data_IF_134954141614
#
_entry.id   IF_134954141614
#
_cell.length_a   1.000
_cell.length_b   1.000
_cell.length_c   1.000
_cell.angle_alpha   90.00
_cell.angle_beta   90.00
_cell.angle_gamma   90.00
#
_symmetry.space_group_name_H-M   'P 1'
#
loop_
_entity.id
_entity.type
_entity.pdbx_description
1 polymer ?
#
# COMPACT_ATOMS: atom_id res chain seq x y z
N UNK A 1 12.65 8.44 -6.97
CA UNK A 1 11.91 6.99 -8.05
C UNK A 1 10.81 7.99 -8.27
N UNK A 2 10.32 7.67 -10.14
CA UNK A 2 9.21 8.24 -9.75
C UNK A 2 7.65 7.23 -9.73
N UNK A 3 6.61 8.64 -9.18
CA UNK A 3 5.28 7.70 -8.92
C UNK A 3 4.49 8.96 -9.38
N UNK A 4 3.32 8.26 -9.55
CA UNK A 4 1.68 8.66 -10.09
C UNK A 4 1.66 9.46 -8.12
N UNK A 5 1.61 11.00 -8.36
CA UNK A 5 1.05 11.16 -6.87
C UNK A 5 -0.17 12.21 -7.08
N UNK A 6 -1.02 11.79 -6.05
CA UNK A 6 -2.34 12.47 -6.16
C UNK A 6 -2.19 14.43 -5.51
N UNK A 7 -2.29 15.40 -6.02
CA UNK A 7 -2.24 16.60 -6.00
C UNK A 7 -3.22 17.47 -5.19
N UNK A 8 -4.45 17.17 -5.88
CA UNK A 8 -5.74 18.08 -5.65
C UNK A 8 -6.91 17.25 -6.39
N UNK A 9 -8.06 17.50 -5.78
CA UNK A 9 -8.89 16.55 -7.03
C UNK A 9 -9.21 17.31 -8.18
N UNK A 10 -9.13 16.21 -8.73
CA UNK A 10 -8.75 16.54 -10.66
C UNK A 10 -7.66 16.03 -11.15
N UNK A 11 -6.58 15.89 -9.77
CA UNK A 11 -5.70 16.21 -10.69
C UNK A 11 -4.31 15.39 -9.93
N UNK A 12 -3.69 14.04 -11.02
CA UNK A 12 -2.78 13.54 -10.67
C UNK A 12 -1.21 13.76 -11.43
N UNK A 13 -0.43 14.16 -11.04
CA UNK A 13 1.17 14.28 -11.41
C UNK A 13 2.49 12.84 -11.51
N UNK A 14 2.76 12.98 -12.10
CA UNK A 14 4.17 12.19 -12.17
C UNK A 14 5.64 13.14 -11.58
N UNK A 15 5.51 12.71 -10.12
CA UNK A 15 6.32 13.56 -9.24
C UNK A 15 7.96 12.57 -9.01
N UNK A 16 9.14 13.05 -8.66
CA UNK A 16 10.24 12.49 -8.44
C UNK A 16 10.20 12.21 -6.75
N UNK A 17 10.18 10.86 -6.16
CA UNK A 17 9.75 10.98 -4.50
C UNK A 17 10.85 10.26 -4.14
N UNK A 18 11.39 9.92 -3.01
CA UNK A 18 12.61 9.45 -1.87
C UNK A 18 12.36 7.81 -2.29
N UNK A 19 12.94 6.81 -2.59
CA UNK A 19 12.88 5.29 -2.60
C UNK A 19 12.19 5.11 -1.07
N UNK A 20 11.38 3.75 -0.82
CA UNK A 20 10.79 3.56 0.43
C UNK A 20 11.97 3.10 1.21
N UNK A 21 11.97 3.51 2.52
CA UNK A 21 12.80 2.44 3.06
C UNK A 21 12.17 1.69 4.43
N UNK A 22 12.47 0.20 4.62
CA UNK A 22 12.09 -0.69 6.15
C UNK A 22 12.08 0.55 7.13
N UNK A 23 11.01 1.07 7.81
CA UNK A 23 10.55 1.51 9.14
C UNK A 23 10.11 0.51 10.43
N UNK A 24 9.52 -0.45 9.69
CA UNK A 24 8.96 -1.51 10.99
C UNK A 24 9.76 -3.15 10.57
N UNK A 25 10.01 -3.79 11.80
CA UNK A 25 10.57 -5.02 11.32
C UNK A 25 9.78 -5.82 10.55
N UNK A 26 8.21 -5.34 10.40
CA UNK A 26 7.47 -6.33 9.75
C UNK A 26 7.08 -5.89 8.22
N UNK A 27 7.91 -4.07 7.57
CA UNK A 27 7.94 -4.12 6.17
C UNK A 27 8.28 -4.83 5.79
N UNK A 28 7.97 -5.18 3.95
CA UNK A 28 8.11 -5.52 2.94
C UNK A 28 8.76 -4.46 1.56
N UNK A 29 9.61 -3.96 1.22
CA UNK A 29 9.72 -3.48 0.09
C UNK A 29 9.80 -4.55 -1.37
N UNK A 30 8.94 -3.98 -2.41
CA UNK A 30 8.66 -4.82 -3.35
C UNK A 30 8.85 -4.27 -4.69
N UNK A 31 9.74 -4.08 -5.26
CA UNK A 31 9.75 -4.06 -7.01
C UNK A 31 8.84 -3.47 -7.87
N UNK A 32 7.98 -3.23 -8.01
CA UNK A 32 6.61 -3.33 -8.99
C UNK A 32 6.92 -3.74 -10.34
N UNK A 33 6.62 -4.66 -10.59
CA UNK A 33 7.11 -4.78 -12.20
C UNK A 33 5.56 -4.96 -12.96
N UNK A 34 5.09 -4.61 -12.58
CA UNK A 34 3.58 -4.59 -13.16
C UNK A 34 2.24 -4.24 -12.57
N UNK A 35 1.88 -2.85 -12.51
CA UNK A 35 0.36 -2.31 -11.69
C UNK A 35 -0.56 -2.01 -13.06
N UNK A 36 -2.05 -2.26 -12.05
CA UNK A 36 -3.04 -1.90 -12.84
C UNK A 36 -3.70 -0.35 -12.41
N UNK A 37 -4.27 -0.48 -12.80
CA UNK A 37 -5.53 0.88 -12.81
C UNK A 37 -6.68 0.11 -11.96
N UNK A 38 -7.03 0.57 -10.84
CA UNK A 38 -8.61 0.17 -10.55
C UNK A 38 -9.56 1.62 -10.80
N UNK A 39 -10.71 1.38 -10.11
CA UNK A 39 -11.84 2.24 -10.71
C UNK A 39 -12.07 3.22 -8.88
N UNK A 40 -11.10 2.53 -7.71
CA UNK A 40 -10.66 3.13 -6.57
C UNK A 40 -9.57 4.42 -6.74
N UNK A 41 -8.70 4.41 -8.12
CA UNK A 41 -8.06 5.42 -7.81
C UNK A 41 -9.20 6.64 -8.89
N UNK A 42 -10.03 6.34 -9.45
CA UNK A 42 -10.92 7.55 -10.17
C UNK A 42 -11.68 8.30 -9.28
N UNK A 43 -12.15 7.10 -7.93
CA UNK A 43 -12.72 7.91 -6.66
C UNK A 43 -11.64 8.90 -5.81
N UNK A 44 -10.63 8.51 -5.71
CA UNK A 44 -9.44 9.46 -5.15
C UNK A 44 -9.40 10.68 -5.99
N UNK A 45 -9.17 10.65 -7.64
CA UNK A 45 -9.12 11.65 -8.61
C UNK A 45 -10.47 12.77 -8.47
N UNK A 46 -11.43 11.82 -8.30
CA UNK A 46 -12.88 12.47 -8.19
C UNK A 46 -13.31 13.29 -6.84
N UNK A 47 -12.06 13.55 -5.81
CA UNK A 47 -12.83 13.60 -4.66
C UNK A 47 -13.68 12.74 -3.99
N UNK A 48 -14.26 11.74 -3.86
CA UNK A 48 -15.04 10.48 -3.22
C UNK A 48 -14.12 10.10 -2.08
N UNK A 49 -12.72 10.01 -2.25
CA UNK A 49 -12.06 9.28 -0.91
C UNK A 49 -11.85 10.28 0.01
N UNK A 50 -12.40 11.04 1.04
CA UNK A 50 -12.25 12.02 2.03
C UNK A 50 -10.79 11.92 2.73
N UNK A 51 -10.31 10.98 2.89
CA UNK A 51 -8.84 10.53 3.51
C UNK A 51 -7.93 10.40 2.78
N UNK A 52 -7.98 10.80 1.46
CA UNK A 52 -6.69 11.17 0.19
C UNK A 52 -6.64 12.38 0.71
N UNK A 53 -5.17 12.30 0.93
CA UNK A 53 -4.16 13.70 1.25
C UNK A 53 -3.21 13.89 0.10
N UNK A 54 -3.13 15.13 -0.36
CA UNK A 54 -1.87 15.60 -1.22
C UNK A 54 -0.81 15.20 -0.92
N UNK A 55 -0.22 14.64 -2.08
CA UNK A 55 1.28 13.90 -1.74
C UNK A 55 1.30 12.61 -1.64
N UNK A 56 -0.29 11.72 -1.54
CA UNK A 56 0.70 10.32 -1.88
C UNK A 56 0.52 10.06 -2.49
N UNK A 57 1.18 8.69 -2.96
CA UNK A 57 1.44 7.51 -3.99
C UNK A 57 -0.10 7.33 -4.31
N UNK A 58 -0.66 7.45 -5.82
CA UNK A 58 -1.55 6.42 -5.88
C UNK A 58 -1.09 4.98 -6.48
N UNK A 59 -1.98 3.92 -6.81
CA UNK A 59 -2.10 2.81 -6.87
C UNK A 59 -2.04 1.90 -5.92
N UNK A 60 -2.54 0.51 -6.17
CA UNK A 60 -2.58 0.16 -5.10
C UNK A 60 -2.58 -1.97 -5.59
N UNK A 61 -2.62 -2.26 -6.87
CA UNK A 61 -3.22 -3.17 -6.90
C UNK A 61 -1.63 -3.57 -8.22
N UNK A 62 -1.02 -4.54 -7.56
CA UNK A 62 0.39 -4.63 -8.24
C UNK A 62 1.27 -5.93 -8.24
N UNK A 63 2.23 -6.55 -9.26
CA UNK A 63 2.58 -7.44 -8.79
C UNK A 63 4.31 -7.09 -8.65
N UNK A 64 5.04 -7.88 -8.30
CA UNK A 64 6.60 -7.56 -8.04
C UNK A 64 7.61 -8.32 -7.69
N UNK A 65 8.68 -8.39 -7.47
CA UNK A 65 9.97 -9.12 -6.74
C UNK A 65 10.13 -8.12 -5.41
N UNK A 66 10.29 -8.99 -4.29
CA UNK A 66 10.57 -8.44 -3.07
C UNK A 66 12.14 -8.09 -3.20
N UNK A 67 12.45 -6.91 -2.92
CA UNK A 67 13.61 -6.50 -2.78
C UNK A 67 14.11 -6.43 -1.49
N UNK A 68 13.65 -6.02 -0.63
CA UNK A 68 13.93 -5.71 0.99
C UNK A 68 13.17 -6.18 1.86
N UNK A 69 13.12 -7.07 3.09
CA UNK A 69 12.46 -7.76 4.30
C UNK A 69 12.54 -6.72 5.72
N UNK A 70 11.96 -6.55 6.39
CA UNK A 70 12.11 -6.20 7.97
C UNK A 70 13.05 -7.68 8.98
N UNK A 71 13.36 -7.45 9.82
CA UNK A 71 13.81 -8.17 10.72
C UNK A 71 13.09 -9.58 11.07
N UNK A 72 11.37 -8.99 11.08
CA UNK A 72 10.26 -10.00 11.75
C UNK A 72 9.41 -10.42 10.62
N UNK A 73 9.71 -10.31 9.08
CA UNK A 73 9.18 -11.13 7.86
C UNK A 73 9.49 -11.91 8.23
N UNK A 74 8.88 -13.52 7.92
CA UNK A 74 9.06 -14.86 7.65
C UNK A 74 7.98 -15.47 6.02
N UNK A 75 7.13 -14.79 6.08
CA UNK A 75 6.21 -15.23 4.62
C UNK A 75 7.29 -15.23 3.67
N UNK A 76 7.80 -14.34 3.52
CA UNK A 76 8.81 -13.97 1.96
C UNK A 76 9.86 -14.20 2.32
N UNK A 77 10.60 -13.55 1.28
CA UNK A 77 12.33 -13.25 1.16
C UNK A 77 12.71 -12.17 0.11
N UNK A 78 14.13 -11.46 -0.39
CA UNK A 78 13.91 -11.25 -1.25
C UNK A 78 14.44 -12.27 -2.76
N UNK A 79 14.19 -11.54 -3.74
CA UNK A 79 13.89 -12.46 -4.89
C UNK A 79 12.29 -12.95 -5.03
N UNK A 80 11.77 -13.53 -4.23
CA UNK A 80 10.23 -13.87 -4.37
C UNK A 80 9.28 -12.84 -5.22
N UNK A 81 8.51 -13.67 -5.94
CA UNK A 81 7.64 -12.86 -6.75
C UNK A 81 6.02 -13.12 -6.39
N UNK A 82 5.59 -11.67 -5.73
CA UNK A 82 4.49 -11.55 -5.38
C UNK A 82 3.72 -10.63 -5.65
N UNK A 83 2.35 -11.13 -5.62
CA UNK A 83 1.12 -10.43 -5.33
C UNK A 83 1.02 -8.97 -4.86
N UNK A 84 0.69 -8.27 -4.41
CA UNK A 84 0.76 -7.68 -3.63
C UNK A 84 -0.96 -7.39 -2.76
N UNK A 85 -1.77 -7.88 -1.54
CA UNK A 85 -3.06 -7.45 -1.38
C UNK A 85 -2.63 -5.79 -0.77
N UNK A 86 -3.64 -5.11 -1.28
CA UNK A 86 -4.12 -3.24 -0.43
C UNK A 86 -5.02 -3.68 0.67
N UNK A 87 -5.01 -4.30 0.85
CA UNK A 87 -5.34 -4.57 2.64
C UNK A 87 -4.47 -4.79 3.30
N UNK A 88 -3.86 -3.87 4.10
CA UNK A 88 -2.88 -4.16 5.38
C UNK A 88 -3.28 -4.12 6.67
N UNK A 89 -3.24 -5.95 6.94
CA UNK A 89 -4.12 -6.10 8.60
C UNK A 89 -3.02 -6.80 9.50
N UNK A 90 -3.24 -5.87 11.28
CA UNK A 90 -2.73 -6.62 12.11
C UNK A 90 -2.28 -7.92 12.08
N UNK A 91 -3.18 -9.08 12.05
CA UNK A 91 -3.06 -10.39 12.17
C UNK A 91 -3.39 -10.78 13.63
N UNK A 92 -3.71 -9.99 14.53
CA UNK A 92 -3.41 -10.04 16.07
C UNK A 92 -4.95 -9.82 16.57
N UNK A 93 -5.73 -8.94 16.03
CA UNK A 93 -6.78 -8.64 16.78
C UNK A 93 -8.09 -9.50 16.77
N UNK A 94 -9.33 -9.25 17.25
CA UNK A 94 -10.57 -10.09 17.55
C UNK A 94 -10.91 -10.74 15.49
N UNK A 95 -10.77 -9.29 14.63
CA UNK A 95 -11.27 -10.13 13.48
C UNK A 95 -10.36 -10.63 12.86
N UNK A 96 -8.76 -10.34 13.06
CA UNK A 96 -8.27 -11.11 12.13
C UNK A 96 -7.88 -12.57 12.79
N UNK A 97 -7.90 -13.30 13.81
CA UNK A 97 -7.74 -14.25 14.55
C UNK A 97 -9.03 -15.13 13.62
N UNK A 98 -9.95 -14.61 13.11
CA UNK A 98 -11.06 -15.14 12.74
C UNK A 98 -11.06 -15.30 11.22
N UNK A 99 -10.12 -14.78 10.47
CA UNK A 99 -10.03 -14.64 8.92
C UNK A 99 -10.57 -13.19 8.60
N UNK A 100 -11.82 -12.64 9.32
CA UNK A 100 -12.30 -11.39 8.93
C UNK A 100 -11.27 -10.05 8.79
N UNK A 101 -9.92 -10.39 7.97
CA UNK A 101 -8.96 -9.21 8.08
C UNK A 101 -9.74 -8.01 7.46
N UNK A 102 -10.57 -7.90 6.53
CA UNK A 102 -11.02 -6.54 6.06
C UNK A 102 -11.90 -5.92 7.12
N UNK A 103 -12.23 -6.24 8.54
CA UNK A 103 -12.76 -6.05 9.51
C UNK A 103 -11.75 -5.79 10.79
N UNK A 104 -10.28 -5.34 10.45
CA UNK A 104 -9.26 -5.27 11.31
C UNK A 104 -9.42 -3.84 11.86
N UNK A 105 -9.30 -3.89 13.41
CA UNK A 105 -9.58 -2.82 13.75
C UNK A 105 -8.32 -2.43 14.53
N UNK A 106 -7.25 -2.54 13.76
CA UNK A 106 -6.00 -1.85 14.04
C UNK A 106 -6.19 -0.61 13.48
N UNK A 107 -5.71 1.04 14.33
CA UNK A 107 -5.92 2.04 13.83
C UNK A 107 -5.04 2.43 12.79
N UNK A 108 -3.33 1.97 12.64
CA UNK A 108 -2.75 2.03 12.11
C UNK A 108 -2.69 0.85 11.39
N UNK A 109 -3.61 0.09 10.90
CA UNK A 109 -3.50 -1.04 9.76
C UNK A 109 -4.60 -0.43 8.73
N UNK A 110 -5.14 -1.63 7.83
CA UNK A 110 -6.28 -1.49 7.13
C UNK A 110 -6.46 -0.59 6.26
N UNK A 111 -7.35 0.21 5.94
CA UNK A 111 -7.44 1.10 5.39
C UNK A 111 -7.14 2.63 5.83
N UNK A 112 -6.38 2.51 6.90
CA UNK A 112 -6.00 3.93 7.42
C UNK A 112 -4.39 4.29 7.11
N UNK A 113 -3.71 3.10 6.55
CA UNK A 113 -2.66 2.80 5.62
C UNK A 113 -2.37 3.30 4.36
N UNK A 114 -3.88 2.69 3.47
CA UNK A 114 -3.73 3.21 1.68
C UNK A 114 -4.21 4.54 1.45
N UNK A 115 -3.97 5.79 2.33
CA UNK A 115 -4.74 6.87 2.01
C UNK A 115 -3.55 7.84 2.61
N UNK A 116 -2.29 7.32 3.45
CA UNK A 116 -1.26 8.02 4.37
C UNK A 116 -0.34 8.47 3.11
#
# INVERSE_FOLDING_TARGET
MLAYTYIEQGKFELREKPMPEIKDSRDTIVRVTLGSICSSDLHIKHGSVPRAVPGITVGHEMVGVVEKVGADVTAVKPGDRVTVNVETFCGECFFCRRGYVNNCTDPNGGWALGCR
#
